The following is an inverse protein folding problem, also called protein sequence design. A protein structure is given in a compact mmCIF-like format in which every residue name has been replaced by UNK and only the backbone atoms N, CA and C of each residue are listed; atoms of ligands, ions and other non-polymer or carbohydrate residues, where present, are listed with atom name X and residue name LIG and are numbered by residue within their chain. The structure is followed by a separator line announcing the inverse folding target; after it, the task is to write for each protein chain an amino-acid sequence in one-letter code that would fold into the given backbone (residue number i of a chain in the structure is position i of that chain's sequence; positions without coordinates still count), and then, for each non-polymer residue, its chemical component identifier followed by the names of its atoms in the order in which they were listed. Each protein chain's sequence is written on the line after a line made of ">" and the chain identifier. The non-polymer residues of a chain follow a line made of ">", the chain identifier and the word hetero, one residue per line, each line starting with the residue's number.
data_IF_355852437257
#
_entry.id   IF_355852437257
#
_cell.length_a   1.000
_cell.length_b   1.000
_cell.length_c   1.000
_cell.angle_alpha   90.00
_cell.angle_beta   90.00
_cell.angle_gamma   90.00
#
_symmetry.space_group_name_H-M   'P 1'
#
loop_
_entity.id
_entity.type
_entity.pdbx_description
1 polymer ?
#
# COMPACT_ATOMS: atom_id res chain seq x y z
N UNK A 1 -0.05 0.83 -23.79
CA UNK A 1 1.14 1.25 -23.02
C UNK A 1 0.60 1.09 -21.22
N UNK A 2 1.90 0.54 -20.51
CA UNK A 2 1.82 0.17 -19.17
C UNK A 2 1.29 1.52 -18.23
N UNK A 3 0.72 1.97 -17.50
CA UNK A 3 0.89 2.45 -16.57
C UNK A 3 0.86 2.17 -15.01
N UNK A 4 1.36 3.01 -14.64
CA UNK A 4 2.00 3.05 -12.64
C UNK A 4 0.60 3.63 -12.30
N UNK A 5 -0.42 3.68 -11.65
CA UNK A 5 -1.68 4.36 -11.00
C UNK A 5 -1.09 4.41 -9.19
N UNK A 6 -1.25 5.47 -8.45
CA UNK A 6 -1.31 5.91 -7.22
C UNK A 6 -2.45 6.53 -7.00
N UNK A 7 -3.22 5.27 -6.33
CA UNK A 7 -4.87 5.56 -6.12
C UNK A 7 -5.05 6.47 -4.68
N UNK A 8 -5.08 7.65 -4.50
CA UNK A 8 -5.22 8.21 -3.46
C UNK A 8 -6.78 8.35 -3.09
N UNK A 9 -7.09 7.92 -1.53
CA UNK A 9 -8.28 8.56 -0.85
C UNK A 9 -7.75 9.99 -0.57
N UNK A 10 -9.18 10.47 -0.93
CA UNK A 10 -8.99 12.12 -0.06
C UNK A 10 -8.93 11.88 1.33
N UNK A 11 -8.32 13.00 1.76
CA UNK A 11 -7.78 13.62 3.53
C UNK A 11 -9.10 13.76 3.93
N UNK A 12 -9.37 13.61 5.93
CA UNK A 12 -10.34 14.01 6.28
C UNK A 12 -11.05 15.09 6.24
N UNK A 13 -12.62 14.66 6.41
CA UNK A 13 -13.79 16.06 6.21
C UNK A 13 -14.10 16.26 7.90
N UNK A 14 -15.12 17.18 8.08
CA UNK A 14 -15.67 17.23 8.91
C UNK A 14 -17.22 16.00 8.99
N UNK A 15 -17.17 15.70 8.02
CA UNK A 15 -18.12 14.53 7.87
C UNK A 15 -17.52 13.09 8.40
N UNK A 16 -16.47 13.01 7.81
CA UNK A 16 -15.28 11.81 8.02
C UNK A 16 -15.38 11.47 9.51
N UNK A 17 -14.59 12.74 10.46
CA UNK A 17 -14.85 12.78 11.87
C UNK A 17 -15.80 12.46 12.59
N UNK A 18 -16.97 12.52 12.09
CA UNK A 18 -18.18 12.20 12.70
C UNK A 18 -19.17 10.86 12.12
N UNK A 19 -18.21 10.62 11.40
CA UNK A 19 -19.28 9.20 11.01
C UNK A 19 -20.18 9.22 9.69
N UNK A 20 -20.45 10.39 8.52
CA UNK A 20 -21.21 10.40 8.41
C UNK A 20 -21.10 9.95 6.74
N UNK A 21 -22.15 9.39 6.43
CA UNK A 21 -22.04 8.32 5.18
C UNK A 21 -22.03 9.98 4.00
N UNK A 22 -21.22 10.69 3.15
CA UNK A 22 -20.67 11.97 2.38
C UNK A 22 -21.92 11.70 0.92
N UNK A 23 -21.38 10.72 0.08
CA UNK A 23 -21.56 10.53 -1.14
C UNK A 23 -21.47 11.43 -1.86
N UNK A 24 -22.01 12.02 -2.62
CA UNK A 24 -21.98 13.25 -3.56
C UNK A 24 -23.26 14.60 -3.37
N UNK A 25 -23.63 14.69 -2.40
CA UNK A 25 -24.51 15.43 -2.02
C UNK A 25 -23.50 16.03 -0.68
N UNK A 26 -23.08 15.84 -0.13
CA UNK A 26 -22.44 16.55 1.10
C UNK A 26 -20.58 16.80 0.92
N UNK A 27 -20.56 17.82 0.02
CA UNK A 27 -19.10 18.08 -0.18
C UNK A 27 -18.68 18.96 0.51
N UNK A 28 -17.64 19.13 1.87
CA UNK A 28 -17.17 19.60 2.37
C UNK A 28 -15.41 19.52 2.32
N UNK A 29 -14.91 20.71 2.42
CA UNK A 29 -13.52 20.80 2.21
C UNK A 29 -12.30 20.07 3.30
N UNK A 30 -11.75 19.88 3.56
CA UNK A 30 -10.55 19.51 4.45
C UNK A 30 -10.41 19.55 5.86
N UNK A 31 -11.10 18.90 7.00
CA UNK A 31 -10.69 19.20 8.16
C UNK A 31 -8.72 19.89 8.31
N UNK A 32 -8.16 20.42 9.37
CA UNK A 32 -6.80 20.70 9.75
C UNK A 32 -5.65 19.34 9.72
N UNK A 33 -6.72 18.14 10.36
CA UNK A 33 -5.90 16.82 9.96
C UNK A 33 -6.35 16.52 8.38
N UNK A 34 -6.87 16.51 7.84
CA UNK A 34 -7.37 16.00 6.53
C UNK A 34 -6.26 16.80 5.42
N UNK A 35 -5.32 18.18 5.77
CA UNK A 35 -5.06 18.68 5.06
C UNK A 35 -3.17 18.16 5.79
N UNK A 36 -2.96 17.78 6.89
CA UNK A 36 -2.05 17.38 7.06
C UNK A 36 -1.43 16.02 6.73
N UNK A 37 -2.51 15.18 6.59
CA UNK A 37 -2.89 13.66 6.36
C UNK A 37 -2.13 13.86 4.23
N UNK A 38 -2.89 14.94 3.69
CA UNK A 38 -2.83 15.05 2.29
C UNK A 38 -1.10 15.61 2.08
N UNK A 39 -0.34 16.37 3.04
CA UNK A 39 0.77 16.76 2.68
C UNK A 39 2.12 15.41 3.40
N UNK A 40 1.26 14.44 4.14
CA UNK A 40 2.17 13.32 4.08
C UNK A 40 1.82 12.29 3.32
N UNK A 41 0.88 12.05 2.46
CA UNK A 41 0.62 11.26 1.26
C UNK A 41 1.49 11.79 0.13
N UNK A 42 1.44 13.21 -0.30
CA UNK A 42 2.30 14.10 -1.02
C UNK A 42 4.08 13.94 -1.23
N UNK A 43 4.28 13.60 0.50
CA UNK A 43 6.00 13.57 0.70
C UNK A 43 6.07 12.08 0.30
N UNK A 44 5.32 10.99 0.31
CA UNK A 44 5.30 9.68 0.32
C UNK A 44 5.46 9.79 -1.29
N UNK A 45 4.54 10.04 -1.96
CA UNK A 45 4.49 10.31 -3.45
C UNK A 45 5.96 10.94 -4.48
N UNK A 46 6.24 11.93 -3.67
CA UNK A 46 7.77 12.00 -3.64
C UNK A 46 8.86 11.33 -5.00
N UNK A 47 8.70 10.21 -4.18
CA UNK A 47 9.35 8.69 -4.38
C UNK A 47 8.96 8.06 -5.90
N UNK A 48 7.83 8.14 -6.39
CA UNK A 48 7.49 7.89 -7.31
C UNK A 48 7.35 8.29 -8.71
N UNK A 49 8.11 9.54 -9.24
CA UNK A 49 8.59 10.40 -10.34
C UNK A 49 7.27 10.05 -11.15
N UNK A 50 6.23 11.05 -10.64
CA UNK A 50 4.85 10.95 -10.99
C UNK A 50 4.51 12.30 -11.97
N UNK A 51 4.40 12.16 -13.15
CA UNK A 51 4.28 13.19 -14.49
C UNK A 51 2.98 13.47 -14.56
N UNK A 52 1.99 12.73 -14.25
CA UNK A 52 0.37 13.91 -14.08
C UNK A 52 -0.24 13.34 -12.48
N UNK A 53 -1.45 13.94 -12.66
CA UNK A 53 -2.36 14.12 -11.28
C UNK A 53 -3.24 14.71 -11.64
N UNK A 54 -4.63 13.44 -11.42
CA UNK A 54 -5.72 13.50 -12.25
C UNK A 54 -6.71 14.00 -10.21
N UNK A 55 -8.33 13.87 -10.44
CA UNK A 55 -8.78 14.02 -9.46
C UNK A 55 -10.29 14.17 -9.98
N UNK A 56 -11.19 13.90 -8.94
CA UNK A 56 -12.73 14.12 -8.56
C UNK A 56 -12.73 15.26 -8.22
N UNK A 57 -13.85 15.88 -8.73
CA UNK A 57 -14.59 17.40 -9.04
C UNK A 57 -15.11 17.63 -7.70
N UNK A 58 -15.41 16.85 -6.32
CA UNK A 58 -15.78 17.13 -5.30
C UNK A 58 -14.16 17.72 -4.68
N UNK A 59 -15.24 18.66 -4.02
CA UNK A 59 -13.91 19.65 -3.40
C UNK A 59 -13.39 19.00 -1.96
N UNK A 60 -13.24 18.40 -1.66
CA UNK A 60 -12.54 17.58 -0.62
C UNK A 60 -11.49 16.63 -1.10
N UNK A 61 -11.64 15.87 -2.68
CA UNK A 61 -10.81 15.11 -3.20
C UNK A 61 -9.81 16.18 -4.07
N UNK A 62 -10.77 17.68 -4.92
CA UNK A 62 -10.03 18.28 -5.43
C UNK A 62 -8.87 19.23 -4.28
N UNK A 63 -9.35 19.73 -3.22
CA UNK A 63 -7.92 19.82 -2.31
C UNK A 63 -7.08 19.36 -1.96
N UNK A 64 -7.04 17.83 -1.78
CA UNK A 64 -6.01 16.84 -1.49
C UNK A 64 -5.08 17.33 -3.08
N UNK A 65 -5.78 17.02 -3.64
CA UNK A 65 -5.29 17.02 -5.02
C UNK A 65 -4.17 18.32 -5.05
N UNK A 66 -4.80 19.65 -4.97
CA UNK A 66 -4.20 20.91 -4.77
C UNK A 66 -2.50 20.79 -3.91
N UNK A 67 -3.04 20.43 -2.90
CA UNK A 67 -2.20 20.01 -1.84
C UNK A 67 -0.76 19.12 -2.58
N UNK A 68 -1.17 17.93 -2.62
CA UNK A 68 -0.30 17.02 -3.32
C UNK A 68 0.20 17.72 -4.78
N UNK A 69 -0.05 18.51 -5.85
CA UNK A 69 0.05 19.24 -6.64
C UNK A 69 1.17 20.29 -6.49
N UNK A 70 0.76 21.00 -5.44
CA UNK A 70 1.52 21.77 -4.89
C UNK A 70 3.41 21.75 -4.70
N UNK A 71 3.85 20.00 -4.13
CA UNK A 71 4.33 19.54 -3.57
C UNK A 71 4.83 18.49 -4.71
N UNK A 72 4.51 18.19 -5.50
CA UNK A 72 4.71 17.40 -7.28
C UNK A 72 5.26 18.31 -8.01
N UNK A 73 4.87 19.60 -7.45
CA UNK A 73 4.80 20.87 -8.72
C UNK A 73 4.21 19.65 -10.31
N UNK A 74 3.13 19.42 -10.14
CA UNK A 74 1.73 19.03 -11.09
C UNK A 74 0.27 19.58 -10.30
N UNK A 75 -0.21 20.27 -11.84
CA UNK A 75 -1.54 20.71 -12.21
C UNK A 75 -2.47 19.55 -11.69
N UNK A 76 -3.79 19.87 -10.65
CA UNK A 76 -4.81 18.82 -10.70
C UNK A 76 -5.73 18.68 -12.12
N UNK A 77 -5.86 17.48 -12.88
CA UNK A 77 -6.95 17.37 -13.93
C UNK A 77 -8.30 16.72 -13.01
N UNK A 78 -9.22 17.72 -13.30
CA UNK A 78 -10.49 16.70 -13.17
C UNK A 78 -11.29 16.19 -13.92
N UNK A 79 -11.38 14.97 -13.47
CA UNK A 79 -12.33 13.66 -14.21
C UNK A 79 -13.29 13.53 -13.89
N UNK A 80 -14.39 13.61 -14.35
CA UNK A 80 -16.08 13.19 -13.55
C UNK A 80 -15.99 11.87 -12.96
N UNK A 81 -15.95 11.05 -14.28
CA UNK A 81 -15.94 9.44 -13.44
C UNK A 81 -14.74 9.07 -12.43
N UNK A 82 -14.16 9.68 -11.80
CA UNK A 82 -13.33 9.94 -10.62
C UNK A 82 -14.24 10.10 -9.22
N UNK A 83 -15.80 10.70 -9.54
CA UNK A 83 -16.18 11.20 -8.68
C UNK A 83 -16.74 10.15 -7.39
N UNK A 84 -17.67 10.08 -5.95
CA UNK A 84 -17.65 9.16 -4.94
C UNK A 84 -18.94 8.82 -5.76
N UNK A 85 -19.44 7.35 -5.28
CA UNK A 85 -20.54 6.81 -5.18
C UNK A 85 -21.79 8.12 -4.40
N UNK A 86 -23.15 7.88 -5.44
CA UNK A 86 -24.16 8.69 -5.08
C UNK A 86 -24.58 7.23 -4.10
N UNK A 87 -24.86 7.29 -2.88
CA UNK A 87 -25.25 6.34 -1.71
C UNK A 87 -26.95 6.75 -1.45
N UNK A 88 -27.42 7.49 -2.59
CA UNK A 88 -28.81 7.78 -1.65
C UNK A 88 -29.59 8.27 -0.83
N UNK A 89 -30.23 7.27 -0.65
CA UNK A 89 -31.01 7.57 1.02
C UNK A 89 -29.85 7.12 2.24
N UNK A 90 -29.03 6.96 1.37
CA UNK A 90 -27.66 6.43 2.78
C UNK A 90 -26.89 8.29 3.09
N UNK A 91 -26.81 9.30 2.13
CA UNK A 91 -26.30 10.22 2.62
C UNK A 91 -27.11 11.03 3.48
N UNK A 92 -26.22 11.33 4.14
CA UNK A 92 -26.40 11.75 5.75
C UNK A 92 -26.58 11.11 6.76
N UNK A 93 -26.66 10.04 6.62
CA UNK A 93 -26.86 9.27 7.49
C UNK A 93 -25.32 8.70 8.65
N UNK A 94 -25.33 8.22 9.55
CA UNK A 94 -24.63 8.13 10.37
C UNK A 94 -24.01 6.53 9.62
N UNK A 95 -22.59 6.45 9.21
CA UNK A 95 -22.09 5.04 9.17
C UNK A 95 -22.58 3.55 10.13
N UNK A 96 -22.44 4.04 11.24
CA UNK A 96 -23.12 3.17 12.29
C UNK A 96 -24.43 2.37 11.74
N UNK A 97 -25.50 3.44 11.70
CA UNK A 97 -26.88 3.04 10.84
C UNK A 97 -26.23 2.71 9.67
N UNK A 98 -26.01 3.16 8.67
CA UNK A 98 -25.50 2.58 7.68
C UNK A 98 -25.17 1.04 7.07
N UNK A 99 -23.85 0.81 8.11
CA UNK A 99 -23.54 -0.71 8.07
C UNK A 99 -24.79 -1.45 8.65
N UNK A 100 -25.76 -1.37 9.58
CA UNK A 100 -27.29 -2.24 9.61
C UNK A 100 -27.68 -2.35 8.79
N UNK A 101 -27.57 -1.72 7.33
CA UNK A 101 -28.66 -1.82 6.34
C UNK A 101 -27.87 -3.01 5.19
N UNK A 102 -27.34 -3.70 5.89
CA UNK A 102 -26.51 -4.99 5.05
C UNK A 102 -27.16 -5.83 4.24
N UNK A 103 -28.24 -5.68 4.47
CA UNK A 103 -29.74 -6.21 3.48
C UNK A 103 -29.75 -5.56 2.21
N UNK A 104 -29.46 -4.30 1.70
CA UNK A 104 -29.23 -3.78 1.10
C UNK A 104 -28.16 -3.64 -0.12
N UNK A 105 -27.43 -3.41 0.93
CA UNK A 105 -25.96 -3.30 0.30
C UNK A 105 -24.88 -3.61 0.81
N UNK A 106 -24.22 -4.45 0.87
CA UNK A 106 -22.72 -4.84 1.72
C UNK A 106 -21.73 -4.61 1.29
N UNK A 107 -21.56 -3.04 1.39
CA UNK A 107 -20.07 -2.44 0.55
C UNK A 107 -19.20 -2.32 0.93
N UNK A 108 -18.76 -3.65 2.37
CA UNK A 108 -17.62 -4.49 2.54
C UNK A 108 -17.49 -5.94 1.54
N UNK A 109 -18.28 -6.55 0.95
CA UNK A 109 -18.45 -7.70 0.29
C UNK A 109 -17.69 -7.46 -0.85
N UNK A 110 -16.55 -7.90 -1.60
CA UNK A 110 -15.67 -7.99 -2.68
C UNK A 110 -16.85 -8.79 -3.55
N UNK A 111 -16.93 -9.95 -3.29
CA UNK A 111 -17.80 -10.78 -4.21
C UNK A 111 -18.89 -10.34 -5.67
N UNK A 112 -18.43 -10.45 -6.27
CA UNK A 112 -19.32 -10.15 -8.06
C UNK A 112 -20.67 -10.20 -7.87
N UNK A 113 -20.90 -11.19 -6.99
CA UNK A 113 -22.78 -11.18 -7.11
C UNK A 113 -23.21 -9.95 -6.40
N UNK A 114 -22.93 -9.05 -5.70
CA UNK A 114 -22.52 -8.32 -4.55
C UNK A 114 -22.78 -6.84 -5.42
N UNK A 115 -22.15 -6.68 -6.63
CA UNK A 115 -21.68 -5.55 -7.43
C UNK A 115 -22.87 -5.15 -7.57
N UNK A 116 -24.38 -5.26 -7.63
CA UNK A 116 -25.77 -4.55 -8.39
C UNK A 116 -26.62 -3.86 -6.54
N UNK A 117 -26.00 -4.43 -5.69
CA UNK A 117 -26.38 -3.67 -4.37
C UNK A 117 -26.04 -2.73 -3.93
N UNK A 118 -27.50 -1.47 -4.23
CA UNK A 118 -27.32 -0.09 -3.85
C UNK A 118 -28.39 0.35 -3.02
N UNK A 119 -28.02 1.96 -2.26
CA UNK A 119 -29.16 1.77 -1.57
C UNK A 119 -30.07 2.95 -2.19
N UNK A 120 -31.48 2.85 -1.95
CA UNK A 120 -32.86 3.30 -2.85
C UNK A 120 -32.48 5.11 -3.40
N UNK A 121 -32.44 4.89 -4.66
CA UNK A 121 -31.79 6.17 -5.20
C UNK A 121 -30.33 6.87 -5.36
N UNK A 122 -29.60 5.57 -5.43
CA UNK A 122 -27.90 5.43 -5.22
C UNK A 122 -27.56 4.86 -6.49
N UNK A 123 -26.03 4.73 -6.73
CA UNK A 123 -25.44 3.94 -7.47
C UNK A 123 -25.09 2.49 -7.12
N UNK A 124 -24.93 1.66 -7.60
CA UNK A 124 -24.63 -0.05 -7.23
C UNK A 124 -23.01 0.42 -7.45
N UNK A 125 -22.55 -0.78 -7.08
CA UNK A 125 -21.06 -0.84 -6.96
C UNK A 125 -20.56 -1.55 -8.78
N UNK A 126 -21.31 -2.07 -9.38
CA UNK A 126 -21.27 -2.13 -10.43
C UNK A 126 -21.22 -0.48 -11.34
N UNK A 127 -21.43 0.00 -11.41
CA UNK A 127 -22.42 1.87 -12.14
C UNK A 127 -20.94 2.39 -12.06
N UNK A 128 -20.49 2.83 -10.21
CA UNK A 128 -19.42 3.29 -9.70
C UNK A 128 -18.39 2.35 -10.40
N UNK A 129 -17.90 1.32 -10.37
CA UNK A 129 -16.66 0.70 -10.72
C UNK A 129 -16.38 1.19 -12.30
N UNK A 130 -17.47 0.80 -13.09
CA UNK A 130 -17.45 0.87 -14.55
C UNK A 130 -17.13 2.03 -15.07
N UNK A 131 -18.04 3.71 -14.24
CA UNK A 131 -17.48 4.42 -14.81
C UNK A 131 -15.90 4.43 -14.29
N UNK A 132 -15.56 4.52 -13.27
CA UNK A 132 -14.62 4.66 -12.95
C UNK A 132 -13.38 3.67 -13.81
N UNK A 133 -13.77 2.86 -14.08
CA UNK A 133 -12.91 2.31 -14.83
C UNK A 133 -12.64 2.89 -16.63
N UNK A 134 -13.94 3.41 -16.87
CA UNK A 134 -13.60 4.17 -17.73
C UNK A 134 -12.89 5.45 -18.18
N UNK A 135 -12.74 5.71 -16.29
CA UNK A 135 -12.34 6.98 -16.43
C UNK A 135 -10.40 6.72 -16.55
N UNK A 136 -10.46 5.34 -16.17
CA UNK A 136 -9.19 5.41 -16.12
C UNK A 136 -8.76 4.97 -17.49
N UNK A 137 -9.17 4.41 -18.42
CA UNK A 137 -9.08 4.31 -19.47
C UNK A 137 -8.57 5.22 -20.46
N UNK A 138 -9.73 6.37 -20.40
CA UNK A 138 -9.65 7.94 -20.81
C UNK A 138 -8.46 8.49 -20.76
N UNK A 139 -7.87 8.20 -18.98
CA UNK A 139 -6.51 9.05 -18.57
C UNK A 139 -5.53 8.50 -19.32
N UNK A 140 -5.28 7.12 -19.01
CA UNK A 140 -4.11 5.80 -19.56
C UNK A 140 -4.22 5.66 -20.99
N UNK A 141 -5.35 5.98 -22.02
CA UNK A 141 -5.15 6.83 -23.32
C UNK A 141 -4.82 7.72 -23.37
N UNK A 142 -5.01 9.08 -23.00
CA UNK A 142 -4.62 10.32 -23.51
C UNK A 142 -3.47 10.88 -23.05
N UNK A 143 -3.08 10.06 -21.36
CA UNK A 143 -2.11 10.92 -20.76
C UNK A 143 -0.68 10.03 -21.35
N UNK A 144 0.40 10.82 -20.96
CA UNK A 144 1.66 10.19 -21.91
C UNK A 144 2.92 9.60 -20.77
N UNK A 145 2.26 9.96 -19.42
CA UNK A 145 3.14 10.21 -18.24
C UNK A 145 3.04 8.45 -18.04
N UNK A 146 4.11 8.16 -17.75
CA UNK A 146 3.91 6.36 -17.09
C UNK A 146 3.04 6.07 -15.68
N UNK A 147 3.64 7.11 -14.64
CA UNK A 147 3.19 7.28 -13.08
C UNK A 147 2.39 8.54 -13.38
N UNK A 148 0.85 8.14 -12.50
CA UNK A 148 -0.45 8.66 -12.72
C UNK A 148 -0.84 8.98 -11.26
N UNK A 149 -0.70 10.24 -10.56
CA UNK A 149 -1.46 10.62 -9.21
C UNK A 149 -3.22 10.67 -9.61
N UNK A 150 -4.05 9.59 -8.69
CA UNK A 150 -5.14 9.71 -9.15
C UNK A 150 -6.14 9.77 -7.47
N UNK A 151 -6.18 11.71 -7.85
CA UNK A 151 -7.04 11.14 -5.80
C UNK A 151 -8.65 11.32 -6.08
N UNK A 152 -8.95 10.48 -5.48
CA UNK A 152 -10.79 9.59 -5.37
C UNK A 152 -11.08 9.80 -3.70
N UNK A 153 -11.68 8.41 -4.36
CA UNK A 153 -12.59 8.55 -2.86
C UNK A 153 -12.52 6.85 -2.38
N UNK A 154 -13.49 6.89 -1.03
CA UNK A 154 -13.32 5.03 -0.41
C UNK A 154 -14.08 4.43 -1.33
N UNK A 155 -15.28 4.34 -1.78
CA UNK A 155 -15.74 3.29 -2.80
C UNK A 155 -15.10 3.01 -3.86
N UNK A 156 -15.04 4.23 -4.42
CA UNK A 156 -14.20 4.08 -5.94
C UNK A 156 -12.95 3.60 -5.82
N UNK A 157 -11.67 3.79 -4.80
CA UNK A 157 -10.65 3.28 -4.46
C UNK A 157 -10.85 1.57 -4.48
N UNK A 158 -11.83 1.53 -3.58
CA UNK A 158 -12.23 0.00 -2.92
C UNK A 158 -12.37 -0.52 -4.26
N UNK A 159 -13.65 -0.40 -4.89
CA UNK A 159 -13.57 -1.32 -6.29
C UNK A 159 -12.86 -1.10 -7.21
N UNK A 160 -12.01 -0.06 -7.56
CA UNK A 160 -10.66 0.07 -8.30
C UNK A 160 -9.74 -1.42 -7.66
N UNK A 161 -9.45 -1.05 -6.59
CA UNK A 161 -8.72 -2.48 -6.03
C UNK A 161 -9.35 -4.19 -5.94
N UNK A 162 -10.20 -3.93 -5.75
CA UNK A 162 -11.12 -5.48 -6.07
C UNK A 162 -11.18 -5.81 -7.62
N UNK A 163 -11.26 -4.89 -7.97
CA UNK A 163 -11.11 -5.02 -9.60
C UNK A 163 -9.49 -5.81 -10.00
N UNK A 164 -8.33 -4.98 -9.33
CA UNK A 164 -7.31 -4.95 -9.54
C UNK A 164 -7.12 -6.75 -8.62
N UNK A 165 -7.90 -7.49 -8.40
CA UNK A 165 -7.57 -8.46 -7.79
C UNK A 165 -7.52 -8.70 -5.66
N UNK A 166 -7.79 -7.21 -5.35
CA UNK A 166 -7.27 -7.59 -4.18
C UNK A 166 -8.76 -7.97 -3.51
N UNK A 167 -8.52 -9.03 -2.37
CA UNK A 167 -9.39 -9.20 -1.51
C UNK A 167 -9.59 -8.53 -0.29
N UNK A 168 -8.98 -7.10 0.12
CA UNK A 168 -8.95 -6.62 1.33
C UNK A 168 -10.59 -5.78 1.55
N UNK A 169 -11.51 -6.17 2.62
CA UNK A 169 -12.16 -5.97 3.23
C UNK A 169 -12.27 -4.00 3.79
N UNK A 170 -11.52 -4.18 4.33
CA UNK A 170 -10.95 -2.68 5.20
C UNK A 170 -11.84 -1.84 4.39
N UNK A 171 -12.23 -0.80 5.16
CA UNK A 171 -12.22 0.33 4.20
C UNK A 171 -10.82 1.53 4.23
N UNK A 172 -10.17 1.46 2.99
CA UNK A 172 -8.84 3.00 2.77
C UNK A 172 -8.86 3.80 3.70
N UNK A 173 -7.91 4.11 4.44
CA UNK A 173 -8.12 5.34 5.42
C UNK A 173 -7.28 6.44 4.35
N UNK A 174 -8.10 7.64 5.09
CA UNK A 174 -7.82 9.12 4.37
C UNK A 174 -6.95 9.14 4.09
N UNK A 175 -6.49 9.93 2.88
CA UNK A 175 -5.31 9.66 2.13
C UNK A 175 -3.82 8.84 2.30
N UNK A 176 -4.70 7.91 2.51
CA UNK A 176 -3.85 6.72 2.38
C UNK A 176 -4.00 6.42 0.38
N UNK A 177 -2.81 5.63 0.23
CA UNK A 177 -2.04 5.88 -0.85
C UNK A 177 -2.32 4.19 -1.60
N UNK A 178 -3.09 3.35 -2.66
CA UNK A 178 -2.75 2.46 -2.89
C UNK A 178 -2.09 2.22 -4.86
N UNK A 179 -1.46 1.25 -4.79
CA UNK A 179 -0.56 0.88 -6.42
C UNK A 179 -1.22 0.21 -7.19
N UNK A 180 -1.59 0.43 -8.45
CA UNK A 180 -2.13 -0.53 -9.46
C UNK A 180 -1.37 -0.22 -10.60
N UNK A 181 -1.78 -1.06 -11.38
CA UNK A 181 -0.57 -1.10 -12.99
C UNK A 181 -2.18 -1.33 -13.71
N UNK A 182 -2.22 -0.36 -14.70
CA UNK A 182 -2.79 0.05 -15.69
C UNK A 182 -2.47 -0.51 -17.19
N UNK A 183 -2.78 -1.94 -17.71
CA UNK A 183 -2.02 -2.35 -19.35
C UNK A 183 -3.11 -2.73 -19.70
N UNK A 184 -3.23 -2.22 -20.65
CA UNK A 184 -4.33 -2.16 -22.29
C UNK A 184 -5.90 -2.82 -21.75
N UNK A 185 -6.25 -2.06 -20.54
CA UNK A 185 -7.52 -2.19 -19.48
C UNK A 185 -8.00 -3.20 -19.17
N UNK A 186 -6.60 -3.78 -19.04
CA UNK A 186 -6.45 -4.41 -17.64
C UNK A 186 -5.66 -3.65 -16.43
N UNK A 187 -6.42 -3.86 -15.29
CA UNK A 187 -5.79 -3.06 -14.03
C UNK A 187 -5.70 -4.45 -13.24
N UNK A 188 -4.34 -4.55 -12.42
CA UNK A 188 -4.02 -5.10 -11.32
C UNK A 188 -2.81 -4.50 -10.30
N UNK A 189 -2.89 -5.11 -9.31
CA UNK A 189 -2.32 -4.92 -8.25
C UNK A 189 -1.22 -4.51 -8.66
N UNK A 190 0.26 -3.77 -8.46
CA UNK A 190 1.35 -3.60 -8.17
C UNK A 190 1.67 -4.54 -6.75
N UNK A 191 2.18 -5.93 -7.53
CA UNK A 191 2.85 -6.61 -6.43
C UNK A 191 3.99 -6.17 -5.59
N UNK A 192 3.40 -5.67 -4.56
CA UNK A 192 4.95 -5.13 -3.59
C UNK A 192 5.26 -6.42 -3.02
N UNK A 193 6.18 -7.33 -3.67
CA UNK A 193 7.09 -8.46 -2.97
C UNK A 193 7.87 -7.71 -2.05
N UNK A 194 7.64 -7.91 -0.31
CA UNK A 194 8.61 -7.24 0.52
C UNK A 194 9.63 -8.44 1.00
N UNK A 195 10.92 -8.16 0.89
CA UNK A 195 12.05 -9.34 1.72
C UNK A 195 12.20 -8.67 2.68
N UNK A 196 11.69 -9.69 3.31
CA UNK A 196 12.37 -9.10 5.19
C UNK A 196 13.53 -9.67 5.64
N UNK A 197 14.55 -9.12 5.79
CA UNK A 197 15.88 -9.58 6.53
C UNK A 197 15.58 -10.22 8.28
N UNK A 198 15.65 -11.36 8.40
CA UNK A 198 15.64 -11.73 9.71
C UNK A 198 16.88 -12.36 10.33
N UNK A 199 16.95 -11.94 11.25
CA UNK A 199 18.25 -12.81 12.14
C UNK A 199 17.97 -13.42 13.07
N UNK A 200 17.23 -14.06 13.62
CA UNK A 200 16.52 -14.74 14.71
C UNK A 200 14.90 -14.71 15.06
N UNK A 201 14.38 -16.23 15.36
CA UNK A 201 12.92 -16.40 15.27
C UNK A 201 12.53 -15.51 16.51
N UNK A 202 12.95 -15.01 17.52
CA UNK A 202 12.26 -14.54 18.89
C UNK A 202 12.19 -12.61 18.29
N UNK A 203 13.18 -12.76 17.58
CA UNK A 203 12.91 -10.79 17.09
C UNK A 203 12.26 -10.93 15.70
N UNK A 204 12.26 -12.01 15.07
CA UNK A 204 10.99 -11.62 14.19
C UNK A 204 9.47 -12.40 14.05
N UNK A 205 9.52 -13.43 15.14
CA UNK A 205 7.77 -13.75 14.79
C UNK A 205 6.89 -13.10 15.21
N UNK A 206 6.91 -11.86 15.97
CA UNK A 206 6.09 -11.05 16.02
C UNK A 206 5.92 -10.18 14.22
N UNK A 207 6.78 -10.14 14.26
CA UNK A 207 6.90 -8.63 12.89
C UNK A 207 6.15 -9.97 11.81
N UNK A 208 6.69 -11.23 11.24
CA UNK A 208 6.14 -12.29 10.71
C UNK A 208 4.94 -12.19 10.91
N UNK A 209 4.27 -12.57 11.73
CA UNK A 209 2.70 -12.76 12.56
C UNK A 209 1.81 -11.39 11.91
N UNK A 210 2.40 -10.31 12.00
CA UNK A 210 1.71 -9.31 12.09
C UNK A 210 1.94 -8.85 10.37
N UNK A 211 2.94 -9.31 9.83
CA UNK A 211 2.69 -9.12 8.28
C UNK A 211 1.70 -10.81 7.98
N UNK A 212 2.34 -11.18 8.03
CA UNK A 212 1.03 -12.55 7.30
C UNK A 212 -0.60 -12.44 8.04
N UNK A 213 -0.80 -12.09 9.04
CA UNK A 213 -2.42 -11.46 9.39
C UNK A 213 -2.83 -10.55 8.65
N UNK A 214 -1.87 -9.52 8.03
CA UNK A 214 -2.29 -8.25 7.32
C UNK A 214 -2.08 -8.57 5.80
N UNK A 215 -2.03 -9.52 5.67
CA UNK A 215 -2.12 -10.56 3.97
C UNK A 215 -1.05 -9.52 3.20
N UNK A 216 0.20 -9.10 3.69
CA UNK A 216 1.52 -8.71 2.92
C UNK A 216 1.66 -9.89 2.29
N UNK A 217 2.17 -9.36 0.82
CA UNK A 217 2.72 -10.48 0.19
C UNK A 217 4.73 -9.99 0.56
N UNK A 218 5.04 -11.00 1.49
CA UNK A 218 6.42 -11.09 2.03
C UNK A 218 7.41 -12.26 1.94
N UNK A 219 8.17 -11.96 1.69
CA UNK A 219 9.27 -13.00 1.94
C UNK A 219 10.25 -12.91 3.32
N UNK A 220 10.86 -14.02 3.37
CA UNK A 220 11.86 -13.88 4.77
C UNK A 220 12.90 -14.52 4.47
N UNK A 221 14.21 -13.62 4.55
CA UNK A 221 15.65 -14.25 4.42
C UNK A 221 16.42 -14.13 5.25
N UNK A 222 16.97 -15.41 4.98
CA UNK A 222 18.15 -15.49 6.09
C UNK A 222 19.62 -14.95 5.60
N UNK A 223 20.01 -13.79 5.81
CA UNK A 223 21.36 -14.00 5.69
C UNK A 223 22.36 -13.02 6.47
N UNK A 224 22.95 -13.81 7.54
CA UNK A 224 23.52 -13.95 8.74
C UNK A 224 24.98 -14.38 9.00
N UNK A 225 26.26 -13.78 8.21
CA UNK A 225 27.30 -14.14 8.47
C UNK A 225 28.43 -14.19 9.42
N UNK A 226 27.35 -13.32 10.55
CA UNK A 226 28.31 -12.69 11.79
C UNK A 226 27.69 -13.54 12.48
N UNK A 227 27.02 -14.23 12.77
CA UNK A 227 26.53 -15.46 13.51
C UNK A 227 27.61 -16.72 13.67
N UNK A 228 28.49 -17.52 14.79
CA UNK A 228 29.25 -17.72 14.82
C UNK A 228 28.95 -18.19 16.64
N UNK A 229 29.41 -19.87 16.59
CA UNK A 229 30.15 -21.03 15.70
C UNK A 229 28.58 -21.13 14.34
N UNK A 230 29.30 -22.03 13.26
CA UNK A 230 28.21 -22.63 12.72
C UNK A 230 27.23 -23.12 12.72
N UNK A 231 27.31 -24.01 14.23
CA UNK A 231 26.09 -24.45 14.94
C UNK A 231 24.92 -23.97 15.17
N UNK A 232 25.47 -22.71 15.59
CA UNK A 232 24.80 -21.76 16.06
C UNK A 232 23.87 -20.99 15.09
N UNK A 233 24.56 -20.83 13.70
CA UNK A 233 23.81 -20.03 12.67
C UNK A 233 22.87 -20.83 12.47
N UNK A 234 23.46 -22.20 12.10
CA UNK A 234 22.21 -23.57 11.60
C UNK A 234 20.86 -23.35 12.38
N UNK A 235 21.09 -23.72 13.59
CA UNK A 235 20.46 -23.91 14.78
C UNK A 235 19.15 -22.45 14.90
N UNK A 236 19.84 -21.13 14.26
CA UNK A 236 18.90 -19.69 14.23
C UNK A 236 18.17 -19.89 12.76
N UNK A 237 18.55 -20.56 11.97
CA UNK A 237 18.05 -20.50 10.75
C UNK A 237 17.01 -21.57 10.66
N UNK A 238 17.18 -22.68 11.27
CA UNK A 238 15.61 -23.64 11.32
C UNK A 238 14.67 -23.06 11.99
N UNK A 239 15.28 -22.62 13.36
CA UNK A 239 13.85 -21.67 13.86
C UNK A 239 13.41 -20.87 13.16
N UNK A 240 14.28 -19.93 12.55
CA UNK A 240 13.24 -18.45 11.62
C UNK A 240 12.56 -19.68 10.71
N UNK A 241 13.30 -20.67 9.79
CA UNK A 241 12.00 -21.77 8.76
C UNK A 241 11.12 -22.36 9.51
N UNK A 242 11.18 -22.83 10.69
CA UNK A 242 9.83 -23.38 11.80
C UNK A 242 8.83 -22.33 11.66
N UNK A 243 9.62 -21.18 12.22
CA UNK A 243 8.19 -20.09 12.25
C UNK A 243 7.75 -19.44 10.84
N UNK A 244 8.38 -19.53 9.94
CA UNK A 244 7.82 -19.23 8.84
C UNK A 244 6.70 -20.35 8.13
N UNK A 245 7.28 -21.64 8.42
CA UNK A 245 6.46 -22.44 8.05
C UNK A 245 4.70 -22.62 8.88
N UNK A 246 5.47 -22.08 10.19
CA UNK A 246 3.99 -21.92 10.94
C UNK A 246 2.89 -20.72 10.28
N UNK A 247 2.96 -19.55 10.09
CA UNK A 247 2.27 -18.78 9.23
C UNK A 247 2.33 -18.73 7.61
N UNK A 248 3.13 -19.88 6.87
CA UNK A 248 2.73 -20.05 5.83
C UNK A 248 3.44 -19.22 5.03
N UNK A 249 4.95 -18.59 5.72
CA UNK A 249 5.35 -17.39 4.66
C UNK A 249 6.86 -18.46 4.39
N UNK A 250 6.85 -17.98 2.55
CA UNK A 250 8.06 -18.21 2.29
C UNK A 250 9.49 -17.88 2.75
N UNK A 251 10.15 -18.62 2.67
CA UNK A 251 11.44 -18.70 3.62
C UNK A 251 12.30 -19.12 2.62
N UNK A 252 13.73 -17.59 2.45
CA UNK A 252 14.74 -17.86 1.70
C UNK A 252 16.14 -17.92 2.80
N UNK A 253 17.36 -18.73 2.16
CA UNK A 253 18.30 -19.05 3.14
C UNK A 253 19.51 -18.31 1.80
N UNK A 254 20.40 -17.46 2.44
CA UNK A 254 21.51 -17.23 1.17
C UNK A 254 23.02 -18.03 2.33
N UNK A 255 23.79 -17.54 0.84
CA UNK A 255 25.04 -18.38 2.08
C UNK A 255 25.67 -17.66 3.21
N UNK A 256 26.27 -18.57 3.73
CA UNK A 256 26.89 -18.18 4.64
C UNK A 256 28.69 -18.14 4.49
N UNK A 257 28.19 -16.77 4.14
CA UNK A 257 29.37 -16.07 3.85
C UNK A 257 30.31 -15.45 5.14
N UNK A 258 30.85 -16.22 6.41
CA UNK A 258 31.55 -16.01 7.21
C UNK A 258 32.82 -15.59 7.01
N UNK A 259 33.52 -15.88 5.86
CA UNK A 259 34.92 -16.07 5.55
C UNK A 259 35.24 -14.12 5.13
N UNK A 260 34.12 -13.97 4.36
CA UNK A 260 34.20 -12.25 3.87
C UNK A 260 33.81 -11.82 5.26
N UNK A 261 33.03 -12.03 5.56
CA UNK A 261 32.85 -11.05 7.04
C UNK A 261 33.56 -11.03 8.39
N UNK A 262 34.16 -12.20 8.56
CA UNK A 262 35.87 -11.95 9.15
C UNK A 262 36.66 -11.11 8.54
N UNK A 263 36.69 -11.21 7.27
CA UNK A 263 37.53 -10.35 6.36
C UNK A 263 37.78 -8.91 6.63
N UNK A 264 36.15 -8.31 6.42
CA UNK A 264 35.66 -7.06 6.77
C UNK A 264 35.72 -6.52 8.11
N UNK A 265 35.41 -7.44 9.02
CA UNK A 265 35.69 -6.85 10.43
C UNK A 265 37.29 -7.29 10.81
N UNK A 266 37.85 -7.72 10.16
CA UNK A 266 39.35 -7.54 11.11
C UNK A 266 39.93 -6.31 11.28
N UNK A 267 40.09 -5.95 13.11
CA UNK A 267 40.90 -5.13 13.31
C UNK A 267 39.60 -4.38 14.40
N UNK A 268 39.02 -4.80 14.05
CA UNK A 268 37.52 -4.40 15.15
C UNK A 268 36.80 -5.33 15.64
N UNK A 269 37.81 -5.98 16.53
CA UNK A 269 37.46 -6.94 17.27
C UNK A 269 36.41 -5.93 18.61
N UNK A 270 37.92 -5.55 19.21
CA UNK A 270 37.18 -4.56 20.40
C UNK A 270 36.09 -3.53 20.04
N UNK A 271 35.79 -3.49 18.86
CA UNK A 271 34.99 -2.06 19.04
C UNK A 271 33.41 -2.58 19.76
N UNK A 272 32.69 -1.65 20.52
CA UNK A 272 31.92 -1.44 21.23
C UNK A 272 30.99 -2.17 20.36
N UNK A 273 29.39 -2.47 21.11
CA UNK A 273 28.14 -3.17 20.31
C UNK A 273 27.92 -1.78 19.43
N UNK A 274 26.81 -1.43 18.63
CA UNK A 274 26.66 -0.25 17.75
C UNK A 274 27.95 0.36 17.12
N UNK A 275 29.27 0.04 17.65
CA UNK A 275 30.38 0.60 17.01
C UNK A 275 30.41 0.37 15.53
N UNK A 276 31.88 0.72 14.74
CA UNK A 276 32.50 0.03 13.47
C UNK A 276 31.91 -1.00 13.55
N UNK A 277 31.95 -2.28 13.90
CA UNK A 277 32.59 -3.44 13.56
C UNK A 277 30.77 -3.65 13.48
N UNK A 278 29.77 -2.96 13.79
CA UNK A 278 28.18 -3.46 13.43
C UNK A 278 28.36 -2.41 12.12
N UNK A 279 28.37 -1.31 12.22
CA UNK A 279 28.01 -0.81 10.42
C UNK A 279 28.28 -1.45 9.68
N UNK A 280 29.52 -1.77 9.41
CA UNK A 280 30.21 -2.76 8.27
C UNK A 280 29.08 -3.84 8.37
N UNK A 281 29.01 -4.71 9.34
CA UNK A 281 28.04 -6.03 9.66
C UNK A 281 26.66 -5.93 8.76
N UNK A 282 26.03 -5.00 9.62
CA UNK A 282 24.78 -3.97 8.64
C UNK A 282 24.62 -3.81 6.98
N UNK A 283 25.90 -2.84 6.75
CA UNK A 283 25.79 -2.51 5.42
C UNK A 283 25.98 -3.81 4.54
N UNK A 284 26.75 -4.84 4.52
CA UNK A 284 27.13 -6.20 4.30
C UNK A 284 26.09 -6.64 3.99
N UNK A 285 25.54 -6.86 4.98
CA UNK A 285 24.05 -7.38 5.34
C UNK A 285 22.99 -7.10 3.98
N UNK A 286 23.06 -5.36 4.44
CA UNK A 286 21.54 -4.59 3.55
C UNK A 286 21.86 -5.31 2.18
N UNK A 287 23.58 -4.65 1.52
CA UNK A 287 23.57 -4.46 0.20
C UNK A 287 23.23 -5.96 -0.01
N UNK A 288 23.46 -7.27 0.23
CA UNK A 288 23.62 -8.24 -0.14
C UNK A 288 22.19 -8.65 -0.16
N UNK A 289 21.44 -8.22 0.25
CA UNK A 289 19.92 -8.34 0.52
C UNK A 289 19.30 -7.62 -0.51
N UNK A 290 19.55 -6.43 -0.59
CA UNK A 290 19.26 -5.91 -1.80
C UNK A 290 19.68 -5.77 -3.01
N UNK A 291 20.37 -6.75 -3.32
CA UNK A 291 21.12 -7.31 -4.57
C UNK A 291 20.24 -8.26 -5.08
N UNK A 292 20.02 -8.97 -4.05
CA UNK A 292 18.95 -10.35 -3.96
C UNK A 292 18.11 -9.76 -4.52
N UNK A 293 17.57 -8.65 -3.75
CA UNK A 293 15.90 -8.23 -3.84
C UNK A 293 15.42 -7.92 -5.32
N UNK A 294 16.66 -7.38 -6.22
CA UNK A 294 16.60 -6.65 -7.25
C UNK A 294 16.49 -7.51 -8.34
N UNK A 295 17.45 -8.59 -8.18
CA UNK A 295 17.56 -9.84 -8.75
C UNK A 295 16.32 -10.80 -9.25
N UNK A 296 15.36 -10.74 -7.97
CA UNK A 296 14.40 -11.57 -7.92
C UNK A 296 13.34 -11.01 -7.62
N UNK A 297 12.78 -9.72 -8.27
CA UNK A 297 11.91 -8.93 -8.40
C UNK A 297 11.38 -8.77 -7.23
N UNK A 298 11.67 -8.50 -6.01
CA UNK A 298 11.29 -7.56 -4.88
C UNK A 298 11.13 -6.26 -4.69
N UNK A 299 10.20 -5.76 -4.41
CA UNK A 299 9.98 -4.28 -4.54
C UNK A 299 10.04 -3.36 -3.38
N UNK A 300 10.41 -4.14 -2.27
CA UNK A 300 11.32 -3.53 -0.84
C UNK A 300 12.25 -4.53 -0.24
N UNK A 301 12.66 -3.73 0.39
CA UNK A 301 13.50 -4.74 1.60
C UNK A 301 13.52 -4.01 2.80
N UNK A 302 12.34 -5.03 3.60
CA UNK A 302 12.88 -4.19 5.57
C UNK A 302 13.42 -5.24 6.11
N UNK A 303 14.14 -5.07 7.83
CA UNK A 303 15.18 -5.60 8.31
C UNK A 303 14.53 -5.91 9.41
N UNK A 304 14.50 -6.56 10.77
CA UNK A 304 14.46 -7.15 12.03
C UNK A 304 15.65 -7.07 13.18
N UNK A 305 16.59 -5.89 12.25
CA UNK A 305 18.04 -5.54 12.92
C UNK A 305 17.75 -4.54 14.13
#
# INVERSE_FOLDING_TARGET
>A
MKKRLYIVRHGETAYNAKGICQGQKLDAGLTELGRQQAKIAASKLENFNAGALYTSPLRRAFETAQIIGRHLHLKPQIHNGLIEGNFGIAEGVSMEMVRRWVEFADWTNPDPTYLDAHYEGGESKRQIRDRAIQALDDICNTCEAEDIVIVTHSAVARLLNWTAGSTVRRIMPNAAISELVYDNGKLTQQQNKLLLLSCCAPCSCAVIKTLAEEDVDFTVVFYNPNIRPKEEYDKRCAENKRVCELYGVPFIELEYDNERWCGLTQGLENEPERGKRCSVCFEMRLQRVMEYAKANGYTAVSSVL
#
